data_IF_127430104423
#
_entry.id   IF_127430104423
#
_cell.length_a   1.000
_cell.length_b   1.000
_cell.length_c   1.000
_cell.angle_alpha   90.00
_cell.angle_beta   90.00
_cell.angle_gamma   90.00
#
_symmetry.space_group_name_H-M   'P 1'
#
loop_
_entity.id
_entity.type
_entity.pdbx_description
1 polymer ?
#
# COMPACT_ATOMS: atom_id res chain seq x y z
N UNK A 1 7.40 -1.40 -26.62
CA UNK A 1 7.71 -1.98 -28.17
C UNK A 1 7.01 -3.31 -27.97
N UNK A 2 6.32 -3.44 -29.75
CA UNK A 2 5.81 -4.90 -30.36
C UNK A 2 6.49 -5.83 -30.19
N UNK A 3 6.12 -7.07 -29.93
CA UNK A 3 6.66 -8.59 -30.11
C UNK A 3 6.38 -8.42 -32.04
N UNK A 4 7.41 -9.94 -32.07
CA UNK A 4 6.93 -10.39 -33.76
C UNK A 4 6.23 -10.76 -33.46
N UNK A 5 5.30 -11.33 -32.39
CA UNK A 5 4.06 -12.07 -32.30
C UNK A 5 3.22 -11.06 -32.11
N UNK A 6 3.24 -9.92 -32.04
CA UNK A 6 1.84 -9.06 -31.81
C UNK A 6 1.41 -8.69 -29.93
N UNK A 7 2.37 -8.95 -29.39
CA UNK A 7 2.03 -8.62 -28.16
C UNK A 7 2.90 -7.51 -27.78
N UNK A 8 2.62 -6.58 -26.78
CA UNK A 8 2.98 -5.54 -26.01
C UNK A 8 3.85 -5.82 -24.84
N UNK A 9 5.29 -5.28 -25.54
CA UNK A 9 5.93 -5.45 -23.83
C UNK A 9 6.87 -3.96 -23.33
N UNK A 10 6.99 -3.81 -22.22
CA UNK A 10 7.42 -2.80 -21.80
C UNK A 10 8.81 -3.16 -21.37
N UNK A 11 9.87 -2.16 -21.99
CA UNK A 11 11.23 -2.72 -21.34
C UNK A 11 11.51 -1.24 -20.83
N UNK A 12 12.61 -1.64 -19.85
CA UNK A 12 13.51 -0.87 -19.47
C UNK A 12 14.38 -0.30 -19.88
N UNK A 13 14.49 0.82 -20.38
CA UNK A 13 15.68 1.49 -20.95
C UNK A 13 16.77 2.48 -20.75
N UNK A 14 18.27 1.67 -19.81
CA UNK A 14 18.86 2.29 -19.26
C UNK A 14 20.54 3.06 -20.50
N UNK A 15 20.91 4.00 -20.28
CA UNK A 15 21.64 4.66 -20.87
C UNK A 15 23.09 4.97 -20.00
N UNK A 16 23.72 4.21 -20.50
CA UNK A 16 25.38 4.31 -19.18
C UNK A 16 26.81 5.27 -20.81
N UNK A 17 27.11 5.89 -20.00
CA UNK A 17 27.85 6.61 -20.83
C UNK A 17 29.43 5.85 -20.04
N UNK A 18 30.52 5.12 -20.29
CA UNK A 18 31.61 4.64 -20.27
C UNK A 18 32.62 5.18 -21.02
N UNK A 19 33.48 5.66 -19.87
CA UNK A 19 34.52 6.66 -20.66
C UNK A 19 35.70 5.48 -21.61
N UNK A 20 35.75 5.38 -22.94
CA UNK A 20 36.68 4.60 -24.00
C UNK A 20 38.02 4.62 -23.37
N UNK A 21 38.64 3.68 -23.05
CA UNK A 21 39.92 3.49 -23.19
C UNK A 21 41.14 4.22 -23.72
N UNK A 22 41.84 4.87 -23.08
CA UNK A 22 42.86 6.23 -23.77
C UNK A 22 42.07 7.62 -24.13
N UNK A 23 42.37 8.20 -25.64
CA UNK A 23 42.03 9.43 -26.08
C UNK A 23 40.32 8.65 -26.91
N UNK A 24 39.92 7.87 -26.96
CA UNK A 24 38.75 7.11 -27.41
C UNK A 24 37.46 8.42 -26.94
N UNK A 25 36.33 8.56 -27.73
CA UNK A 25 35.45 8.46 -27.68
C UNK A 25 34.39 7.60 -26.80
N UNK A 26 33.44 8.51 -25.63
CA UNK A 26 32.84 7.86 -24.53
C UNK A 26 32.12 6.29 -25.46
N UNK A 27 31.71 5.33 -24.79
CA UNK A 27 31.12 4.71 -25.25
C UNK A 27 29.54 4.88 -24.49
N UNK A 28 28.41 4.46 -25.58
CA UNK A 28 27.51 4.38 -25.26
C UNK A 28 26.75 3.16 -25.05
N UNK A 29 26.24 2.65 -23.98
CA UNK A 29 25.87 1.00 -23.50
C UNK A 29 24.48 1.81 -23.44
N UNK A 30 23.51 0.97 -24.58
CA UNK A 30 21.84 0.69 -23.93
C UNK A 30 21.58 -0.77 -23.63
N UNK A 31 21.44 -0.63 -22.18
CA UNK A 31 20.74 -1.62 -21.67
C UNK A 31 19.25 -1.77 -21.57
N UNK A 32 18.96 -3.04 -22.01
CA UNK A 32 17.15 -3.25 -22.16
C UNK A 32 17.09 -4.36 -21.39
N UNK A 33 15.98 -4.04 -20.58
CA UNK A 33 15.54 -5.23 -19.72
C UNK A 33 13.87 -5.28 -19.98
N UNK A 34 13.04 -6.47 -19.82
CA UNK A 34 11.83 -6.27 -20.14
C UNK A 34 11.33 -6.32 -18.82
N UNK A 35 10.21 -5.12 -18.73
CA UNK A 35 9.49 -5.04 -17.63
C UNK A 35 8.48 -5.97 -17.59
N UNK A 36 8.62 -7.20 -16.83
CA UNK A 36 7.46 -7.83 -17.19
C UNK A 36 6.10 -7.26 -16.18
N UNK A 37 4.89 -7.53 -17.06
CA UNK A 37 3.86 -6.41 -16.79
C UNK A 37 3.11 -6.88 -15.62
N UNK A 38 1.73 -6.04 -15.24
CA UNK A 38 0.82 -6.45 -14.55
C UNK A 38 0.10 -7.78 -13.65
N UNK A 39 0.92 -9.34 -14.77
CA UNK A 39 0.65 -10.62 -14.41
C UNK A 39 1.85 -10.98 -12.80
N UNK A 40 2.47 -10.09 -12.81
CA UNK A 40 3.40 -10.32 -11.40
C UNK A 40 2.55 -9.79 -10.31
N UNK A 41 2.11 -8.71 -10.88
CA UNK A 41 1.20 -7.99 -9.36
C UNK A 41 0.08 -8.70 -9.57
N UNK A 42 -0.80 -9.51 -9.65
CA UNK A 42 -2.13 -10.47 -9.70
C UNK A 42 -1.73 -11.39 -8.99
N UNK A 43 -0.34 -12.15 -9.35
CA UNK A 43 0.13 -12.62 -9.18
C UNK A 43 0.80 -12.86 -7.19
N UNK A 44 1.67 -11.54 -6.85
CA UNK A 44 2.26 -11.17 -5.95
C UNK A 44 0.41 -10.66 -5.20
N UNK A 45 -0.16 -9.84 -5.60
CA UNK A 45 -1.72 -9.70 -4.64
C UNK A 45 -2.09 -10.46 -4.26
N UNK A 46 -2.29 -11.99 -4.95
CA UNK A 46 -3.06 -13.09 -4.71
C UNK A 46 -2.07 -14.02 -3.56
N UNK A 47 -0.90 -13.53 -3.98
CA UNK A 47 0.26 -14.72 -2.95
C UNK A 47 0.16 -13.66 -1.38
N UNK A 48 -0.20 -12.25 -1.42
CA UNK A 48 0.21 -11.83 -0.44
C UNK A 48 -1.58 -11.58 0.46
N UNK A 49 -2.40 -11.68 -0.30
CA UNK A 49 -3.85 -11.86 0.17
C UNK A 49 -3.41 -13.23 1.00
N UNK A 50 -3.30 -14.53 0.19
CA UNK A 50 -2.99 -15.45 1.21
C UNK A 50 -2.18 -15.51 1.92
N UNK A 51 -1.33 -14.82 2.28
CA UNK A 51 -0.59 -15.12 3.40
C UNK A 51 -1.58 -14.16 4.39
N UNK A 52 -1.79 -12.70 3.57
CA UNK A 52 -2.19 -12.11 4.86
C UNK A 52 -3.61 -12.65 5.86
N UNK A 53 -4.42 -13.31 5.09
CA UNK A 53 -5.48 -14.65 5.69
C UNK A 53 -4.78 -15.90 6.50
N UNK A 54 -3.80 -16.29 6.09
CA UNK A 54 -3.17 -17.41 6.99
C UNK A 54 -2.31 -16.73 8.43
N UNK A 55 -1.95 -15.40 8.25
CA UNK A 55 -1.52 -14.68 9.34
C UNK A 55 -2.22 -14.08 9.90
N UNK A 56 -3.59 -13.84 9.48
CA UNK A 56 -4.93 -13.49 10.25
C UNK A 56 -5.85 -14.95 10.64
N UNK A 57 -5.40 -15.58 10.53
CA UNK A 57 -6.14 -16.97 10.78
C UNK A 57 -5.24 -18.02 12.01
N UNK A 58 -3.66 -17.81 12.08
CA UNK A 58 -3.39 -18.15 12.99
C UNK A 58 -2.85 -17.98 14.37
N UNK A 59 -3.72 -16.44 14.24
CA UNK A 59 -4.05 -15.14 14.87
C UNK A 59 -5.43 -15.19 15.88
N UNK A 60 -6.08 -16.64 15.51
CA UNK A 60 -7.47 -16.65 15.76
C UNK A 60 -7.43 -16.91 16.98
N UNK A 61 -6.33 -17.50 17.67
CA UNK A 61 -6.67 -17.68 19.68
C UNK A 61 -5.97 -16.70 20.37
N UNK A 62 -6.58 -16.35 20.72
CA UNK A 62 -6.43 -15.35 22.30
C UNK A 62 -7.53 -16.33 23.37
N UNK A 63 -7.51 -16.79 24.30
CA UNK A 63 -7.65 -17.23 25.04
C UNK A 63 -7.58 -15.83 26.20
N UNK A 64 -8.79 -14.84 26.60
CA UNK A 64 -8.80 -14.18 27.62
C UNK A 64 -8.10 -13.01 27.89
N UNK A 65 -8.73 -11.34 28.02
CA UNK A 65 -7.74 -10.39 28.94
C UNK A 65 -7.87 -9.68 27.62
N UNK A 66 -8.52 -8.50 27.43
CA UNK A 66 -8.00 -7.27 27.03
C UNK A 66 -9.01 -6.26 25.81
N UNK A 67 -10.21 -6.82 25.98
CA UNK A 67 -11.34 -5.93 25.52
C UNK A 67 -11.53 -4.72 26.43
N UNK A 68 -11.28 -4.45 27.26
CA UNK A 68 -11.32 -3.26 28.05
C UNK A 68 -10.15 -1.61 27.13
N UNK A 69 -9.11 -2.51 26.81
CA UNK A 69 -8.27 -1.48 26.27
C UNK A 69 -8.35 -1.11 24.70
N UNK A 70 -9.28 -2.05 23.86
CA UNK A 70 -9.86 -1.77 22.70
C UNK A 70 -10.84 -0.90 22.13
N UNK A 71 -11.51 -0.85 23.14
CA UNK A 71 -12.84 0.56 23.15
C UNK A 71 -12.08 1.74 23.26
N UNK A 72 -11.26 2.03 24.02
CA UNK A 72 -10.64 3.34 24.23
C UNK A 72 -9.44 4.05 23.44
N UNK A 73 -9.22 3.08 22.22
CA UNK A 73 -8.78 3.78 21.39
C UNK A 73 -9.23 4.57 20.42
N UNK A 74 -10.61 4.39 20.48
CA UNK A 74 -11.29 5.05 19.45
C UNK A 74 -11.66 6.22 19.98
N UNK A 75 -11.52 7.09 21.46
CA UNK A 75 -11.53 8.24 21.68
C UNK A 75 -10.83 8.75 21.55
N UNK A 76 -9.23 8.47 21.03
CA UNK A 76 -7.71 9.10 20.85
C UNK A 76 -7.94 9.75 19.38
N UNK A 77 -9.37 8.95 18.25
CA UNK A 77 -9.20 9.79 17.29
C UNK A 77 -10.32 10.74 16.75
N UNK A 78 -10.17 11.79 16.37
CA UNK A 78 -11.04 12.79 15.64
C UNK A 78 -12.24 12.12 14.58
N UNK A 79 -13.37 12.42 14.79
CA UNK A 79 -14.01 12.44 13.83
C UNK A 79 -13.75 12.49 12.24
N UNK A 80 -12.72 13.26 12.09
CA UNK A 80 -12.47 13.43 10.48
C UNK A 80 -11.21 12.09 10.29
N UNK A 81 -10.39 11.92 11.40
CA UNK A 81 -9.42 10.60 11.38
C UNK A 81 -9.89 9.49 11.02
N UNK A 82 -11.16 9.68 11.96
CA UNK A 82 -11.80 7.98 12.18
C UNK A 82 -12.70 7.72 10.50
N UNK A 83 -12.91 9.32 9.95
CA UNK A 83 -13.13 8.96 8.44
C UNK A 83 -12.29 8.44 7.55
N UNK A 84 -11.22 9.32 7.70
CA UNK A 84 -9.85 8.87 6.83
C UNK A 84 -9.42 7.30 7.09
N UNK A 85 -9.64 6.96 7.99
CA UNK A 85 -9.00 5.38 8.51
C UNK A 85 -10.40 4.49 8.29
N UNK A 86 -11.38 4.47 8.03
CA UNK A 86 -12.41 3.98 7.01
C UNK A 86 -12.28 3.85 5.42
N UNK A 87 -12.21 4.97 5.16
CA UNK A 87 -11.45 4.74 3.29
C UNK A 87 -10.04 4.55 3.32
N UNK A 88 -9.36 4.38 4.15
CA UNK A 88 -8.24 3.47 4.26
C UNK A 88 -8.45 1.81 3.76
N UNK A 89 -9.36 1.78 4.47
CA UNK A 89 -9.89 0.45 4.75
C UNK A 89 -10.64 0.13 4.04
N UNK A 90 -11.21 1.01 2.92
CA UNK A 90 -12.04 0.46 1.38
C UNK A 90 -10.78 0.29 0.47
N UNK A 91 -9.72 0.53 0.36
CA UNK A 91 -8.28 0.11 -0.03
C UNK A 91 -8.35 1.50 -0.82
N UNK A 92 -8.90 2.84 -0.48
CA UNK A 92 -8.81 4.05 -1.20
C UNK A 92 -7.47 4.76 -1.23
N UNK A 93 -6.86 5.13 -2.53
CA UNK A 93 -5.40 5.50 -2.59
C UNK A 93 -5.55 7.04 -1.67
N UNK A 94 -4.51 7.54 -1.03
CA UNK A 94 -4.52 9.22 -0.68
C UNK A 94 -5.14 9.87 -1.74
N UNK A 95 -4.98 10.35 -2.58
CA UNK A 95 -5.49 10.95 -4.17
C UNK A 95 -7.74 10.78 -3.40
N UNK A 96 -7.73 9.54 -4.21
CA UNK A 96 -8.76 9.35 -4.01
C UNK A 96 -9.92 10.09 -2.40
N UNK A 97 -9.25 9.75 -1.52
CA UNK A 97 -9.55 9.82 -0.38
C UNK A 97 -9.77 11.58 -0.39
N UNK A 98 -8.77 11.91 -0.75
CA UNK A 98 -8.72 13.67 -1.18
C UNK A 98 -10.21 14.48 -1.61
N UNK A 99 -9.86 14.03 -2.66
CA UNK A 99 -11.20 14.36 -3.57
C UNK A 99 -12.28 13.74 -3.00
N UNK A 100 -12.78 12.33 -2.28
CA UNK A 100 -14.18 12.28 -1.89
C UNK A 100 -14.29 13.11 -0.70
N UNK A 101 -12.98 13.48 -0.15
CA UNK A 101 -13.69 14.24 1.15
C UNK A 101 -13.28 15.92 0.75
N UNK A 102 -13.12 16.26 -0.43
CA UNK A 102 -13.52 17.47 -0.76
C UNK A 102 -11.77 18.53 0.03
N UNK A 103 -10.58 17.62 -0.47
CA UNK A 103 -9.59 18.53 1.08
C UNK A 103 -8.58 18.34 -0.01
N UNK A 104 -7.40 19.19 0.49
CA UNK A 104 -6.05 18.67 -0.48
C UNK A 104 -5.49 17.50 0.14
N UNK A 105 -4.55 16.80 -0.98
CA UNK A 105 -3.67 15.78 -0.38
C UNK A 105 -2.56 16.19 0.46
N UNK A 106 -2.13 17.03 0.66
CA UNK A 106 -1.17 16.95 1.60
C UNK A 106 -2.09 17.05 2.77
N UNK A 107 -3.53 17.81 3.30
CA UNK A 107 -4.37 17.87 4.51
C UNK A 107 -4.81 16.06 4.30
N UNK A 108 -4.99 14.89 3.66
CA UNK A 108 -4.95 14.00 3.78
C UNK A 108 -3.78 13.27 4.75
N UNK A 109 -2.64 13.56 3.72
CA UNK A 109 -1.36 12.99 4.24
C UNK A 109 -1.27 13.54 5.70
N UNK A 110 -1.37 14.76 6.32
CA UNK A 110 -1.06 14.76 7.43
C UNK A 110 -2.23 14.72 8.30
N UNK A 111 -3.77 14.05 8.41
CA UNK A 111 -4.36 13.45 8.91
C UNK A 111 -4.21 11.71 9.20
N UNK A 112 -3.46 11.48 7.89
CA UNK A 112 -2.81 9.77 8.12
C UNK A 112 -1.48 9.80 9.20
N UNK A 113 -0.85 10.70 8.80
CA UNK A 113 0.54 10.86 10.01
C UNK A 113 -0.32 11.43 11.34
N UNK A 114 -1.48 11.27 11.46
CA UNK A 114 -1.71 11.78 13.25
C UNK A 114 -2.46 10.62 13.76
N UNK A 115 -3.18 9.55 12.12
CA UNK A 115 -3.88 8.56 12.81
C UNK A 115 -2.44 7.39 13.38
N UNK A 116 -1.39 7.27 12.11
CA UNK A 116 -0.21 6.46 12.69
C UNK A 116 0.20 6.92 14.35
N UNK A 117 0.44 8.21 14.49
CA UNK A 117 0.75 8.37 15.66
C UNK A 117 0.02 8.38 16.62
N UNK A 118 -1.18 8.51 16.78
CA UNK A 118 -2.34 7.87 17.87
C UNK A 118 -2.48 6.55 18.01
N UNK A 119 -2.45 5.84 16.72
CA UNK A 119 -2.64 4.37 16.73
C UNK A 119 -1.16 3.81 17.33
N UNK A 120 0.25 4.14 17.33
CA UNK A 120 1.16 4.27 17.68
C UNK A 120 1.43 2.79 16.61
N UNK A 121 1.28 3.24 15.05
CA UNK A 121 1.20 2.46 14.18
C UNK A 121 2.38 3.09 13.23
N UNK A 122 3.35 2.09 12.80
CA UNK A 122 4.68 2.76 11.32
C UNK A 122 3.66 2.67 10.15
N UNK A 123 2.71 1.68 9.48
CA UNK A 123 1.84 1.71 8.36
C UNK A 123 0.18 1.43 8.24
N UNK A 124 0.27 2.34 7.11
CA UNK A 124 -1.13 2.68 6.72
C UNK A 124 -2.11 1.24 7.24
N UNK A 125 -1.20 -0.28 6.68
CA UNK A 125 -1.52 -1.21 6.56
C UNK A 125 -1.95 -2.20 8.18
N UNK A 126 -0.89 -1.65 8.93
CA UNK A 126 -1.02 -1.71 10.65
C UNK A 126 -1.97 -0.97 10.90
N UNK A 127 -2.25 0.14 10.18
CA UNK A 127 -3.45 1.01 11.10
C UNK A 127 -5.09 0.58 10.70
N UNK A 128 -4.91 0.11 9.45
CA UNK A 128 -6.27 -0.80 8.97
C UNK A 128 -6.45 -1.90 9.54
N UNK A 129 -5.02 -2.87 10.14
CA UNK A 129 -5.40 -4.02 10.43
C UNK A 129 -5.85 -4.09 12.25
N UNK A 130 -5.19 -3.25 12.51
CA UNK A 130 -5.86 -2.87 14.56
C UNK A 130 -7.26 -2.27 14.17
N UNK A 131 -7.31 -1.43 13.22
CA UNK A 131 -8.98 -1.04 13.05
C UNK A 131 -9.75 -2.39 12.94
N UNK A 132 -9.53 -3.36 12.01
CA UNK A 132 -10.35 -4.50 12.19
C UNK A 132 -10.02 -5.38 13.29
N UNK A 133 -9.24 -5.32 13.99
CA UNK A 133 -9.14 -6.30 15.21
C UNK A 133 -9.55 -5.27 16.21
N UNK A 134 -9.85 -4.43 16.27
CA UNK A 134 -10.88 -3.52 17.94
C UNK A 134 -12.19 -2.96 17.35
N UNK A 135 -12.60 -3.84 16.35
CA UNK A 135 -13.64 -3.47 15.49
C UNK A 135 -14.60 -2.32 15.72
N UNK A 136 -13.15 -1.27 15.13
CA UNK A 136 -13.09 0.17 14.74
C UNK A 136 -13.70 0.29 13.07
N UNK A 137 -14.14 -0.71 12.66
CA UNK A 137 -14.33 -0.47 10.92
C UNK A 137 -14.94 -2.44 10.81
N UNK A 138 -16.24 -1.97 10.55
CA UNK A 138 -16.88 -3.31 10.34
C UNK A 138 -16.80 -3.90 8.97
N UNK A 139 -16.60 -5.06 8.83
CA UNK A 139 -15.53 -6.08 7.89
C UNK A 139 -16.14 -5.83 6.65
N UNK A 140 -16.03 -5.01 5.27
CA UNK A 140 -16.73 -4.86 4.07
C UNK A 140 -17.81 -5.93 3.57
N UNK A 141 -18.93 -5.81 3.63
CA UNK A 141 -19.89 -6.56 3.14
C UNK A 141 -19.53 -6.65 1.61
N UNK A 142 -19.00 -7.32 1.31
CA UNK A 142 -18.60 -7.93 0.14
C UNK A 142 -20.22 -8.31 -1.20
N UNK A 143 -20.74 -7.13 -1.50
CA UNK A 143 -21.57 -7.41 -2.57
C UNK A 143 -21.69 -7.69 -3.53
#
# INVERSE_FOLDING_TARGET
MTTKAGHQVWLNVSILLVPGPGRKAPIIIHQFRPVSGPERVEGLVEQVASRVLEVLKVRGRVPGADQASSATKMSVLTRRETEILRLMAQCLGTKEIADRLCISYSTVRLHIQHILEKLQVHSKVEAVALAFQQNLIQTLSVK
#
